data_IF_837555014903
#
_entry.id   IF_837555014903
#
_cell.length_a   1.000
_cell.length_b   1.000
_cell.length_c   1.000
_cell.angle_alpha   90.00
_cell.angle_beta   90.00
_cell.angle_gamma   90.00
#
_symmetry.space_group_name_H-M   'P 1'
#
loop_
_entity.id
_entity.type
_entity.pdbx_description
1 polymer ?
#
# COMPACT_ATOMS: atom_id res chain seq x y z
N UNK A 1 0.30 18.11 0.30
CA UNK A 1 1.13 17.03 0.11
C UNK A 1 1.35 16.83 -1.37
N UNK A 2 0.30 16.75 -2.21
CA UNK A 2 1.05 16.26 -3.47
C UNK A 2 2.28 17.06 -4.58
N UNK A 3 2.22 18.27 -4.14
CA UNK A 3 3.23 18.97 -4.68
C UNK A 3 4.36 18.87 -4.50
N UNK A 4 4.73 18.65 -2.46
CA UNK A 4 6.35 18.57 -2.33
C UNK A 4 6.53 16.98 -2.97
N UNK A 5 5.59 15.93 -2.55
CA UNK A 5 5.53 14.48 -2.97
C UNK A 5 7.00 14.59 -4.37
N UNK A 6 5.92 15.49 -5.61
CA UNK A 6 5.95 15.67 -7.17
C UNK A 6 7.45 16.15 -7.20
N UNK A 7 7.78 17.34 -6.71
CA UNK A 7 8.87 17.89 -6.90
C UNK A 7 9.99 16.78 -5.87
N UNK A 8 9.93 16.21 -4.45
CA UNK A 8 11.25 15.21 -4.60
C UNK A 8 11.13 14.23 -5.34
N UNK A 9 10.21 14.07 -5.75
CA UNK A 9 9.92 12.60 -7.23
C UNK A 9 11.14 13.34 -8.43
N UNK A 10 10.48 14.52 -8.85
CA UNK A 10 11.51 15.38 -10.14
C UNK A 10 12.62 15.27 -9.86
N UNK A 11 13.15 16.08 -8.67
CA UNK A 11 14.28 16.25 -7.91
C UNK A 11 15.44 14.83 -8.16
N UNK A 12 15.03 13.72 -7.62
CA UNK A 12 15.29 12.35 -7.66
C UNK A 12 15.34 12.26 -9.59
N UNK A 13 14.48 12.30 -9.79
CA UNK A 13 14.43 12.05 -11.14
C UNK A 13 15.83 12.62 -11.96
N UNK A 14 15.82 13.95 -12.32
CA UNK A 14 16.66 14.60 -12.63
C UNK A 14 18.19 14.26 -11.77
N UNK A 15 18.43 14.35 -10.73
CA UNK A 15 19.55 13.45 -9.97
C UNK A 15 20.19 12.28 -10.65
N UNK A 16 19.15 10.98 -10.94
CA UNK A 16 19.01 9.74 -11.70
C UNK A 16 19.66 10.51 -12.86
N UNK A 17 19.40 11.39 -14.11
CA UNK A 17 19.43 11.05 -15.57
C UNK A 17 20.92 12.06 -15.20
N UNK A 18 21.40 12.61 -14.45
CA UNK A 18 22.60 13.91 -14.50
C UNK A 18 23.82 12.57 -14.15
N UNK A 19 23.41 11.41 -12.88
CA UNK A 19 24.42 10.35 -12.47
C UNK A 19 24.13 9.75 -14.02
N UNK A 20 23.13 9.41 -14.68
CA UNK A 20 23.30 8.29 -15.53
C UNK A 20 24.20 8.86 -16.71
N UNK A 21 23.88 10.26 -17.42
CA UNK A 21 24.37 10.48 -18.21
C UNK A 21 26.36 11.36 -17.99
N UNK A 22 26.69 10.88 -16.89
CA UNK A 22 27.86 11.61 -16.33
C UNK A 22 28.30 10.49 -15.87
N UNK A 23 28.01 9.38 -15.81
CA UNK A 23 28.35 7.86 -15.54
C UNK A 23 28.50 6.62 -16.54
N UNK A 24 28.04 6.88 -17.68
CA UNK A 24 27.26 5.88 -18.84
C UNK A 24 28.57 5.09 -19.19
N UNK A 25 29.80 5.07 -18.19
CA UNK A 25 30.49 4.02 -18.52
C UNK A 25 30.46 2.45 -18.43
N UNK A 26 30.99 1.64 -19.19
CA UNK A 26 30.72 0.01 -19.68
C UNK A 26 31.10 -0.42 -18.07
N UNK A 27 30.82 -1.02 -17.32
CA UNK A 27 31.71 -1.89 -16.32
C UNK A 27 31.21 -3.42 -16.83
N UNK A 28 32.35 -4.49 -16.23
CA UNK A 28 32.53 -5.37 -16.50
C UNK A 28 31.87 -6.40 -15.54
N UNK A 29 31.21 -6.93 -15.19
CA UNK A 29 30.54 -7.59 -14.10
C UNK A 29 30.89 -9.07 -13.64
N UNK A 30 32.17 -9.99 -13.26
CA UNK A 30 32.50 -10.74 -13.32
C UNK A 30 30.99 -11.66 -12.29
N UNK A 31 30.34 -12.70 -13.25
CA UNK A 31 29.31 -13.58 -12.41
C UNK A 31 30.15 -14.89 -12.05
N UNK A 32 30.76 -15.93 -12.93
CA UNK A 32 31.40 -16.81 -12.38
C UNK A 32 32.31 -16.80 -13.70
N UNK A 33 33.43 -17.71 -13.36
CA UNK A 33 34.82 -17.78 -13.99
C UNK A 33 34.90 -17.47 -15.28
N UNK A 34 33.39 -17.83 -15.87
CA UNK A 34 33.40 -17.63 -17.39
C UNK A 34 32.79 -16.71 -17.82
N UNK A 35 32.15 -15.79 -17.32
CA UNK A 35 30.67 -15.63 -17.27
C UNK A 35 30.65 -14.25 -17.01
N UNK A 36 31.56 -12.95 -17.67
CA UNK A 36 31.81 -11.55 -17.63
C UNK A 36 30.64 -11.05 -18.34
N UNK A 37 29.68 -10.14 -17.51
CA UNK A 37 28.52 -9.22 -18.53
C UNK A 37 29.17 -7.74 -18.19
N UNK A 38 29.36 -7.45 -19.42
CA UNK A 38 29.34 -5.83 -19.86
C UNK A 38 28.07 -4.86 -19.53
N UNK A 39 27.48 -4.59 -18.75
CA UNK A 39 26.50 -3.50 -18.76
C UNK A 39 26.99 -2.19 -17.98
N UNK A 40 26.30 -0.90 -18.27
CA UNK A 40 26.63 -0.06 -17.72
C UNK A 40 26.16 0.48 -16.07
N UNK A 41 27.18 1.16 -15.77
CA UNK A 41 27.29 1.09 -14.38
C UNK A 41 25.96 2.08 -14.19
N UNK A 42 25.18 3.02 -14.57
CA UNK A 42 24.07 3.17 -13.99
C UNK A 42 23.01 2.49 -13.95
N UNK A 43 22.61 1.04 -14.88
CA UNK A 43 21.79 0.42 -15.04
C UNK A 43 22.14 -0.70 -13.31
N UNK A 44 23.35 -0.65 -13.16
CA UNK A 44 23.90 -1.73 -12.04
C UNK A 44 23.14 -1.04 -10.57
N UNK A 45 23.59 0.25 -10.45
CA UNK A 45 22.93 1.16 -9.44
C UNK A 45 20.82 0.92 -9.25
N UNK A 46 20.55 1.03 -10.42
CA UNK A 46 19.19 1.19 -10.70
C UNK A 46 18.64 0.05 -10.06
N UNK A 47 18.86 -1.09 -10.30
CA UNK A 47 18.93 -2.35 -10.28
C UNK A 47 18.97 -2.45 -8.86
N UNK A 48 20.44 -2.52 -8.18
CA UNK A 48 20.54 -3.28 -6.93
C UNK A 48 19.85 -2.38 -5.87
N UNK A 49 19.58 -0.98 -6.48
CA UNK A 49 18.78 -0.28 -6.00
C UNK A 49 17.57 -0.52 -5.63
N UNK A 50 17.11 -1.20 -6.75
CA UNK A 50 15.70 -1.77 -6.71
C UNK A 50 15.29 -3.01 -6.23
N UNK A 51 16.85 -3.89 -6.43
CA UNK A 51 16.33 -4.68 -5.13
C UNK A 51 16.77 -4.82 -3.78
N UNK A 52 17.16 -4.02 -3.22
CA UNK A 52 16.60 -3.32 -1.71
C UNK A 52 15.51 -2.86 -1.61
N UNK A 53 14.59 -2.08 -2.51
CA UNK A 53 14.04 -1.18 -2.50
C UNK A 53 11.96 -1.93 -2.30
N UNK A 54 12.33 -3.11 -3.89
CA UNK A 54 11.13 -3.27 -4.02
C UNK A 54 10.93 -4.23 -2.92
N UNK A 55 11.58 -5.26 -2.38
CA UNK A 55 10.67 -6.20 -1.51
C UNK A 55 10.17 -5.33 0.46
N UNK A 56 11.38 -4.26 0.25
CA UNK A 56 10.68 -3.59 1.79
C UNK A 56 9.29 -2.43 1.38
N UNK A 57 9.04 -1.69 0.33
CA UNK A 57 7.95 -1.59 -0.77
C UNK A 57 6.84 -2.81 -0.48
N UNK A 58 7.22 -3.55 -1.05
CA UNK A 58 6.19 -4.48 -1.28
C UNK A 58 5.37 -5.09 -0.07
N UNK A 59 6.03 -5.68 1.19
CA UNK A 59 5.61 -5.53 2.46
C UNK A 59 4.79 -4.64 3.09
N UNK A 60 5.31 -3.42 3.29
CA UNK A 60 4.45 -1.63 3.21
C UNK A 60 3.41 -1.88 2.80
N UNK A 61 3.30 -2.25 1.59
CA UNK A 61 2.11 -2.39 0.57
C UNK A 61 1.04 -3.48 1.12
N UNK A 62 1.32 -4.40 1.12
CA UNK A 62 0.88 -5.50 1.92
C UNK A 62 0.35 -5.48 2.98
N UNK A 63 0.88 -4.67 4.31
CA UNK A 63 0.71 -4.70 5.19
C UNK A 63 -0.80 -3.65 5.34
N UNK A 64 -0.12 -2.42 4.57
CA UNK A 64 -1.19 -1.70 4.83
C UNK A 64 -2.64 -2.26 3.96
N UNK A 65 -2.75 -2.99 3.06
CA UNK A 65 -3.55 -3.68 2.50
C UNK A 65 -4.78 -4.79 2.95
N UNK A 66 -4.11 -5.65 3.93
CA UNK A 66 -4.38 -6.18 5.54
C UNK A 66 -5.04 -5.54 6.38
N UNK A 67 -4.65 -4.50 6.68
CA UNK A 67 -4.75 -3.90 7.79
C UNK A 67 -6.26 -2.78 7.05
N UNK A 68 -6.32 -2.14 6.11
CA UNK A 68 -7.37 -1.72 5.51
C UNK A 68 -8.93 -3.00 5.29
N UNK A 69 -8.23 -3.77 4.48
CA UNK A 69 -9.35 -4.80 4.88
C UNK A 69 -10.01 -5.69 6.05
N UNK A 70 -9.18 -5.25 6.82
CA UNK A 70 -9.61 -5.71 8.68
C UNK A 70 -10.55 -4.57 8.57
N UNK A 71 -9.97 -3.32 8.69
CA UNK A 71 -10.95 -2.00 9.78
C UNK A 71 -11.89 -2.06 9.01
N UNK A 72 -12.27 -2.51 7.39
CA UNK A 72 -13.23 -2.68 6.15
C UNK A 72 -14.48 -3.55 7.28
N UNK A 73 -13.73 -4.88 7.41
CA UNK A 73 -14.87 -5.54 8.15
C UNK A 73 -14.96 -5.52 9.13
N UNK A 74 -14.90 -4.69 10.06
CA UNK A 74 -14.95 -4.71 11.63
C UNK A 74 -16.16 -3.33 11.77
N UNK A 75 -15.68 -2.61 10.74
CA UNK A 75 -16.82 -1.51 10.11
C UNK A 75 -18.25 -1.57 10.01
N UNK A 76 -18.27 -2.91 8.85
CA UNK A 76 -19.32 -3.76 8.60
C UNK A 76 -20.09 -4.56 9.43
N UNK A 77 -19.48 -5.03 10.29
CA UNK A 77 -19.93 -5.93 11.67
C UNK A 77 -20.42 -5.11 12.34
N UNK A 78 -19.89 -4.01 13.09
CA UNK A 78 -20.15 -3.14 13.80
C UNK A 78 -21.42 -2.56 13.41
N UNK A 79 -21.87 -2.24 11.84
CA UNK A 79 -22.47 -1.74 11.71
C UNK A 79 -24.09 -2.51 11.45
N UNK A 80 -24.16 -3.65 11.59
CA UNK A 80 -24.88 -4.88 11.23
C UNK A 80 -25.08 -5.06 12.73
N UNK A 81 -24.60 -4.94 13.76
CA UNK A 81 -24.30 -5.15 15.44
C UNK A 81 -25.42 -4.48 15.84
N UNK A 82 -25.12 -3.11 15.16
CA UNK A 82 -25.53 -1.47 15.56
C UNK A 82 -27.38 -1.71 15.06
N UNK A 83 -27.47 -2.17 14.03
CA UNK A 83 -28.80 -1.93 13.21
C UNK A 83 -29.69 -3.55 14.34
N UNK A 84 -28.75 -4.43 14.44
CA UNK A 84 -29.60 -5.50 15.05
C UNK A 84 -29.82 -5.02 16.53
N UNK A 85 -29.47 -4.80 17.70
CA UNK A 85 -29.50 -4.04 18.64
C UNK A 85 -30.55 -2.72 18.27
N UNK A 86 -30.47 -1.83 17.02
CA UNK A 86 -31.95 -1.09 16.74
C UNK A 86 -33.48 -2.21 16.85
N UNK A 87 -33.19 -3.09 15.95
CA UNK A 87 -34.08 -3.52 15.57
C UNK A 87 -34.56 -4.67 16.62
N UNK A 88 -33.80 -5.47 17.85
CA UNK A 88 -34.38 -5.25 18.88
C UNK A 88 -35.20 -4.47 19.64
N UNK A 89 -34.69 -3.43 19.72
CA UNK A 89 -35.13 -1.93 20.63
C UNK A 89 -36.64 -2.09 20.06
N UNK A 90 -36.83 -1.98 18.83
CA UNK A 90 -37.57 -1.16 18.40
C UNK A 90 -38.56 -2.57 18.21
N UNK A 91 -38.14 -4.21 18.46
CA UNK A 91 -39.60 -5.12 18.49
C UNK A 91 -39.66 -5.45 20.24
N UNK A 92 -39.24 -4.75 21.18
CA UNK A 92 -39.47 -5.00 22.21
C UNK A 92 -40.06 -3.43 22.57
N UNK A 93 -40.10 -2.86 22.12
CA UNK A 93 -41.69 -1.49 21.74
C UNK A 93 -43.08 -2.16 21.33
N UNK A 94 -42.65 -2.78 19.85
CA UNK A 94 -44.08 -2.73 19.46
C UNK A 94 -45.39 -3.98 20.41
N UNK A 95 -44.67 -4.86 20.98
CA UNK A 95 -45.82 -5.67 21.68
C UNK A 95 -46.45 -4.85 22.97
N UNK A 96 -45.93 -3.93 23.40
CA UNK A 96 -46.09 -3.22 24.36
C UNK A 96 -47.71 -2.18 23.81
N UNK A 97 -47.67 -1.57 22.65
CA UNK A 97 -48.15 -0.66 22.28
C UNK A 97 -49.53 -1.61 21.51
N UNK A 98 -49.35 -2.29 21.49
CA UNK A 98 -50.33 -3.80 20.60
C UNK A 98 -51.34 -4.46 21.85
N UNK A 99 -51.53 -4.33 22.78
CA UNK A 99 -52.69 -4.74 23.70
C UNK A 99 -54.29 -3.95 23.46
N UNK A 100 -55.09 -4.41 22.55
CA UNK A 100 -56.06 -4.30 22.39
C UNK A 100 -57.29 -3.72 23.50
N UNK A 101 -56.88 -3.94 24.50
CA UNK A 101 -57.31 -4.39 25.94
C UNK A 101 -57.71 -2.92 26.49
N UNK A 102 -57.91 -2.11 26.08
CA UNK A 102 -59.03 -1.13 26.64
C UNK A 102 -59.83 -0.13 25.85
N UNK A 103 -61.02 -0.10 25.89
CA UNK A 103 -61.89 1.24 25.06
C UNK A 103 -61.56 2.82 25.04
#
# INVERSE_FOLDING_TARGET
>A
MQFIRTLIWVLILVALLLFSFFNWQPVEVVIWDNLVWNTKLPVLVIVSFLAGLVPMWLIQRGSSWKLQRRIRSLETAAQHNAAAASYAETRVAEPALADPRYP
#
